data_IF_485494105843
#
_entry.id   IF_485494105843
#
_cell.length_a   1.000
_cell.length_b   1.000
_cell.length_c   1.000
_cell.angle_alpha   90.00
_cell.angle_beta   90.00
_cell.angle_gamma   90.00
#
_symmetry.space_group_name_H-M   'P 1'
#
loop_
_entity.id
_entity.type
_entity.pdbx_description
1 polymer ?
#
# COMPACT_ATOMS: atom_id res chain seq x y z
N UNK A 1 19.69 3.75 8.10
CA UNK A 1 18.80 4.08 7.31
C UNK A 1 17.50 4.19 7.74
N UNK A 2 16.58 4.94 7.46
CA UNK A 2 15.54 5.59 7.96
C UNK A 2 13.84 5.14 7.17
N UNK A 3 13.28 4.39 7.35
CA UNK A 3 12.34 3.65 7.31
C UNK A 3 10.89 4.27 7.80
N UNK A 4 9.66 5.21 7.10
CA UNK A 4 9.21 5.52 7.76
C UNK A 4 7.46 4.79 6.89
N UNK A 5 6.69 4.71 7.82
CA UNK A 5 5.18 4.01 7.20
C UNK A 5 4.05 4.91 7.40
N UNK A 6 3.15 5.10 6.57
CA UNK A 6 2.12 5.52 6.34
C UNK A 6 0.45 4.80 6.40
N UNK A 7 -0.54 5.23 7.40
CA UNK A 7 -1.45 4.20 7.72
C UNK A 7 -2.20 5.41 7.79
N UNK A 8 -3.56 5.50 7.02
CA UNK A 8 -4.71 6.44 6.65
C UNK A 8 -6.43 5.72 7.07
N UNK A 9 -6.68 5.97 8.48
CA UNK A 9 -7.99 5.39 8.57
C UNK A 9 -8.73 6.45 8.71
N UNK A 10 -10.42 5.12 8.16
CA UNK A 10 -11.52 6.68 8.22
C UNK A 10 -12.87 5.23 8.85
N UNK A 11 -13.13 5.61 9.70
CA UNK A 11 -14.16 5.31 10.86
C UNK A 11 -13.72 3.64 10.47
N UNK A 12 -12.24 3.57 10.96
CA UNK A 12 -11.78 1.72 11.01
C UNK A 12 -11.86 1.25 11.77
N UNK A 13 -12.14 -0.07 11.95
CA UNK A 13 -12.06 -1.06 13.11
C UNK A 13 -11.09 -0.92 13.85
N UNK A 14 -11.27 -0.76 15.32
CA UNK A 14 -9.94 -0.61 16.23
C UNK A 14 -9.47 -2.19 16.13
N UNK A 15 -10.02 -3.21 16.18
CA UNK A 15 -9.48 -4.32 16.45
C UNK A 15 -7.99 -4.48 15.40
N UNK A 16 -9.01 -4.22 14.13
CA UNK A 16 -7.68 -4.39 13.21
C UNK A 16 -6.98 -3.54 12.81
N UNK A 17 -6.99 -1.76 12.93
CA UNK A 17 -5.89 -1.08 13.27
C UNK A 17 -4.44 -1.52 14.43
N UNK A 18 -5.23 -2.08 15.43
CA UNK A 18 -4.23 -3.03 16.53
C UNK A 18 -3.37 -4.03 15.74
N UNK A 19 -4.12 -4.86 14.93
CA UNK A 19 -3.26 -5.55 14.46
C UNK A 19 -1.74 -4.89 13.28
N UNK A 20 -2.80 -4.27 12.69
CA UNK A 20 -1.84 -3.33 12.06
C UNK A 20 -0.58 -2.90 12.55
N UNK A 21 -1.12 -1.69 13.48
CA UNK A 21 -0.02 -0.90 14.64
C UNK A 21 0.94 -1.90 15.27
N UNK A 22 0.21 -3.15 15.32
CA UNK A 22 1.09 -3.91 16.40
C UNK A 22 2.16 -4.99 15.54
N UNK A 23 1.96 -4.85 14.34
CA UNK A 23 3.11 -5.65 13.18
C UNK A 23 4.34 -4.55 12.97
N UNK A 24 3.82 -3.15 12.63
CA UNK A 24 4.60 -2.35 11.77
C UNK A 24 5.36 -1.83 13.42
N UNK A 25 5.17 -1.92 14.54
CA UNK A 25 5.51 -1.47 15.83
C UNK A 25 6.76 -2.23 15.82
N UNK A 26 6.86 -3.41 15.75
CA UNK A 26 7.81 -4.52 15.99
C UNK A 26 8.45 -4.77 15.02
N UNK A 27 8.57 -3.74 13.96
CA UNK A 27 9.46 -4.19 12.90
C UNK A 27 10.48 -3.22 12.86
N UNK A 28 11.19 -3.29 11.95
CA UNK A 28 12.43 -1.86 11.78
C UNK A 28 12.22 -0.59 11.37
N UNK A 29 10.29 -0.17 11.22
CA UNK A 29 9.70 1.46 10.65
C UNK A 29 10.14 2.17 12.24
N UNK A 30 10.78 3.22 11.93
CA UNK A 30 11.17 4.20 12.56
C UNK A 30 10.15 5.13 13.25
N UNK A 31 9.38 5.34 11.97
CA UNK A 31 8.11 6.55 12.23
C UNK A 31 6.85 6.14 11.36
N UNK A 32 5.43 5.65 12.36
CA UNK A 32 4.35 5.48 11.78
C UNK A 32 3.50 6.49 11.83
N UNK A 33 3.14 7.12 10.13
CA UNK A 33 2.22 8.55 10.67
C UNK A 33 0.99 7.89 10.31
N UNK A 34 0.07 8.14 11.58
CA UNK A 34 -1.24 7.47 11.65
C UNK A 34 -1.83 8.97 11.36
N UNK A 35 -2.22 8.47 10.06
CA UNK A 35 -3.42 9.79 9.01
C UNK A 35 -5.05 9.26 9.40
N UNK A 36 -5.78 10.22 10.55
CA UNK A 36 -6.87 10.28 10.80
C UNK A 36 -8.02 10.93 10.01
N UNK A 37 -8.15 10.53 9.09
CA UNK A 37 -9.60 11.55 8.30
C UNK A 37 -11.00 11.31 9.04
N UNK A 38 -11.11 10.61 10.19
CA UNK A 38 -11.94 10.67 10.64
C UNK A 38 -13.12 11.80 11.09
N UNK A 39 -14.20 12.02 10.83
CA UNK A 39 -14.91 13.48 11.85
C UNK A 39 -14.43 13.38 13.33
N UNK A 40 -14.26 14.57 14.06
CA UNK A 40 -13.63 14.36 15.70
C UNK A 40 -14.31 13.53 16.43
N UNK A 41 -15.57 13.38 16.27
CA UNK A 41 -16.67 12.99 17.55
C UNK A 41 -16.19 10.99 16.95
N UNK A 42 -15.51 11.04 16.11
CA UNK A 42 -15.58 9.50 15.36
C UNK A 42 -13.76 9.40 15.60
N UNK A 43 -13.09 10.16 16.08
CA UNK A 43 -11.61 10.39 15.71
C UNK A 43 -10.59 8.47 16.79
N UNK A 44 -9.76 8.73 16.31
CA UNK A 44 -9.30 7.30 16.82
C UNK A 44 -8.38 7.89 17.53
N UNK A 45 -8.23 9.28 18.31
CA UNK A 45 -7.22 10.16 19.21
C UNK A 45 -6.30 9.22 20.13
N UNK A 46 -7.19 8.21 20.83
CA UNK A 46 -6.24 7.16 21.53
C UNK A 46 -5.24 6.49 21.14
N UNK A 47 -4.78 6.21 19.89
CA UNK A 47 -4.03 5.73 19.24
C UNK A 47 -2.62 6.89 19.40
N UNK A 48 -2.75 8.16 19.79
CA UNK A 48 -1.64 9.19 19.99
C UNK A 48 -0.49 8.68 20.52
N UNK A 49 -0.95 8.02 21.62
CA UNK A 49 0.06 7.16 22.66
C UNK A 49 0.25 6.17 22.19
N UNK A 50 -0.07 5.54 21.46
CA UNK A 50 -0.02 3.88 21.66
C UNK A 50 1.42 3.52 21.68
N UNK A 51 2.20 4.07 21.24
CA UNK A 51 4.00 3.83 20.68
C UNK A 51 4.51 5.51 20.02
N UNK A 52 5.41 5.00 20.83
CA UNK A 52 6.78 6.33 20.42
C UNK A 52 7.14 6.53 19.24
N UNK A 53 6.67 5.81 18.60
CA UNK A 53 6.86 5.61 16.77
C UNK A 53 5.56 6.01 16.00
N UNK A 54 4.78 6.13 16.92
CA UNK A 54 3.33 6.67 16.23
C UNK A 54 3.49 8.16 16.35
N UNK A 55 3.08 9.10 14.82
CA UNK A 55 3.27 10.23 14.52
C UNK A 55 1.92 10.62 14.12
N UNK A 56 0.62 10.64 15.08
CA UNK A 56 -0.69 11.09 15.08
C UNK A 56 -1.39 12.44 14.21
N UNK A 57 -1.86 12.25 12.82
CA UNK A 57 -2.09 13.32 12.29
C UNK A 57 -3.61 13.31 11.99
N UNK A 58 -4.27 14.00 12.35
CA UNK A 58 -5.75 14.07 12.67
C UNK A 58 -5.97 15.30 11.03
N UNK A 59 -6.95 14.70 10.27
CA UNK A 59 -7.56 15.00 9.09
C UNK A 59 -8.66 15.22 9.26
N UNK A 60 -9.43 15.89 9.84
CA UNK A 60 -11.26 15.69 10.10
C UNK A 60 -12.06 16.26 8.77
N UNK A 61 -11.48 16.36 7.82
CA UNK A 61 -11.96 16.16 6.62
C UNK A 61 -11.56 14.82 6.10
N UNK A 62 -12.64 13.76 5.43
CA UNK A 62 -12.11 12.87 4.50
C UNK A 62 -11.90 13.10 3.09
N UNK A 63 -10.56 13.22 3.24
CA UNK A 63 -9.90 13.80 1.56
C UNK A 63 -9.79 12.61 0.85
N UNK A 64 -10.14 11.20 1.13
CA UNK A 64 -9.60 10.05 0.57
C UNK A 64 -8.22 9.39 0.81
N UNK A 65 -7.47 8.41 -0.12
CA UNK A 65 -6.86 6.97 0.32
C UNK A 65 -5.70 7.95 -0.25
N UNK A 66 -5.42 9.04 -0.98
CA UNK A 66 -4.24 9.03 -1.94
C UNK A 66 -3.79 10.69 -1.37
N UNK A 67 -4.51 11.73 -1.07
CA UNK A 67 -4.36 12.71 -0.50
C UNK A 67 -4.01 12.25 1.41
N UNK A 68 -4.35 11.68 1.78
CA UNK A 68 -4.18 11.04 3.16
C UNK A 68 -2.75 10.38 3.32
N UNK A 69 -2.26 10.16 2.38
CA UNK A 69 -0.89 9.00 2.24
C UNK A 69 0.24 10.22 1.69
N UNK A 70 -0.50 11.56 1.23
CA UNK A 70 0.23 12.61 0.78
C UNK A 70 0.74 13.37 2.31
N UNK A 71 -0.54 13.34 3.29
CA UNK A 71 0.37 14.09 4.76
C UNK A 71 1.62 13.41 4.90
N UNK A 72 1.40 12.35 5.24
CA UNK A 72 2.67 11.45 5.48
C UNK A 72 3.84 11.75 4.69
N UNK A 73 3.55 11.40 3.20
CA UNK A 73 4.41 11.50 2.07
C UNK A 73 5.21 12.58 2.57
N UNK A 74 4.90 13.49 2.25
CA UNK A 74 5.35 15.32 2.55
C UNK A 74 6.29 15.44 3.68
N UNK A 75 5.97 14.39 4.84
CA UNK A 75 6.53 14.54 6.24
C UNK A 75 7.94 13.54 5.97
N UNK A 76 7.45 12.55 5.08
CA UNK A 76 8.89 11.11 5.10
C UNK A 76 9.72 11.74 4.03
N UNK A 77 9.55 13.05 2.91
CA UNK A 77 10.46 13.58 1.88
C UNK A 77 11.19 14.75 3.34
N UNK A 78 10.92 15.71 3.79
CA UNK A 78 11.15 16.72 4.70
C UNK A 78 12.32 16.04 5.82
N UNK A 79 12.16 14.58 6.11
CA UNK A 79 12.78 14.13 6.72
C UNK A 79 13.51 13.50 6.29
N UNK A 80 14.07 13.32 5.10
CA UNK A 80 14.97 12.51 3.77
C UNK A 80 14.62 10.99 4.20
N UNK A 81 13.96 10.42 4.84
CA UNK A 81 13.70 9.30 4.43
C UNK A 81 14.30 8.13 3.67
N UNK A 82 14.91 6.93 3.81
CA UNK A 82 15.47 5.82 2.46
C UNK A 82 14.24 5.77 2.15
N UNK A 83 13.05 4.88 3.23
CA UNK A 83 12.35 4.57 2.46
C UNK A 83 10.82 4.69 2.56
N UNK A 84 9.59 4.55 2.17
CA UNK A 84 8.47 4.99 2.45
C UNK A 84 7.45 3.72 2.91
N UNK A 85 6.50 3.48 3.35
CA UNK A 85 5.63 2.22 3.23
C UNK A 85 4.47 2.49 3.43
N UNK A 86 3.58 2.88 2.24
CA UNK A 86 1.95 2.71 2.37
C UNK A 86 1.01 1.58 2.64
N UNK A 87 0.03 1.29 3.50
CA UNK A 87 -0.13 0.46 4.77
C UNK A 87 -1.63 0.11 4.78
N UNK A 88 -2.55 -0.10 4.34
CA UNK A 88 -3.95 -0.02 4.93
C UNK A 88 -4.06 -0.52 5.91
N UNK A 89 -5.06 -0.23 6.35
CA UNK A 89 -5.77 -0.29 7.80
C UNK A 89 -5.68 -1.74 8.43
N UNK A 90 -6.05 -3.01 7.44
CA UNK A 90 -6.60 -3.79 7.73
C UNK A 90 -5.27 -5.05 7.01
N UNK A 91 -4.20 -4.58 6.85
CA UNK A 91 -3.11 -5.47 6.78
C UNK A 91 -2.01 -5.04 7.89
N UNK A 92 -1.76 -6.76 8.16
CA UNK A 92 -0.67 -6.84 9.28
C UNK A 92 -0.01 -7.85 8.85
N UNK A 93 1.13 -8.45 9.52
CA UNK A 93 2.46 -9.16 8.77
C UNK A 93 3.22 -9.24 10.06
N UNK A 94 3.96 -10.54 9.39
CA UNK A 94 4.91 -11.19 10.70
C UNK A 94 6.51 -10.28 10.25
N UNK A 95 7.26 -10.57 11.82
CA UNK A 95 8.26 -10.21 11.71
C UNK A 95 9.12 -10.48 10.87
N UNK A 96 10.12 -9.69 10.83
CA UNK A 96 10.97 -9.47 9.16
C UNK A 96 10.64 -9.51 8.17
N UNK A 97 8.91 -9.41 7.64
CA UNK A 97 8.82 -8.73 6.55
C UNK A 97 9.53 -7.43 5.83
N UNK A 98 9.70 -6.34 6.59
CA UNK A 98 9.91 -5.28 6.41
C UNK A 98 11.63 -5.35 6.21
N UNK A 99 12.21 -5.97 6.78
CA UNK A 99 13.48 -6.17 7.15
C UNK A 99 14.21 -7.29 5.15
N UNK A 100 13.27 -8.46 4.90
CA UNK A 100 13.69 -8.78 3.92
C UNK A 100 13.23 -7.91 2.25
N UNK A 101 12.26 -7.09 2.60
CA UNK A 101 11.79 -5.89 1.66
C UNK A 101 13.03 -4.89 1.37
N UNK A 102 13.41 -4.69 2.68
CA UNK A 102 14.77 -3.78 2.64
C UNK A 102 15.48 -4.15 1.95
N UNK A 103 16.15 -5.87 2.16
CA UNK A 103 17.41 -6.44 2.19
C UNK A 103 17.39 -6.48 0.46
N UNK A 104 16.17 -6.76 0.47
CA UNK A 104 15.50 -6.52 -1.70
C UNK A 104 15.95 -5.36 -2.23
N UNK A 105 15.56 -4.31 -1.75
CA UNK A 105 15.18 -3.00 -2.35
C UNK A 105 17.02 -2.76 -2.26
N UNK A 106 18.21 -2.78 -1.49
CA UNK A 106 19.49 -2.15 -1.36
C UNK A 106 20.11 -3.27 -2.17
N UNK A 107 19.28 -4.74 -2.42
CA UNK A 107 20.28 -5.53 -3.70
C UNK A 107 20.15 -5.15 -4.99
N UNK A 108 18.78 -4.19 -5.18
CA UNK A 108 18.69 -3.66 -6.70
C UNK A 108 18.22 -2.43 -6.71
N UNK A 109 18.82 -1.60 -6.95
CA UNK A 109 19.12 0.17 -6.88
C UNK A 109 18.14 0.50 -7.45
N UNK A 110 17.75 0.10 -8.85
CA UNK A 110 16.52 0.25 -9.81
C UNK A 110 15.41 -0.13 -9.60
N UNK A 111 15.18 -1.01 -8.68
CA UNK A 111 13.85 -1.05 -7.87
C UNK A 111 12.98 0.09 -6.91
N UNK A 112 12.02 0.86 -7.45
CA UNK A 112 11.50 2.03 -6.83
C UNK A 112 10.19 1.41 -5.72
N UNK A 113 9.66 0.47 -6.17
CA UNK A 113 8.77 -0.07 -5.46
C UNK A 113 8.54 -1.59 -5.46
N UNK A 114 8.12 -2.23 -4.33
CA UNK A 114 8.09 -3.46 -3.82
C UNK A 114 6.52 -3.82 -3.05
N UNK A 115 6.40 -4.86 -3.45
CA UNK A 115 5.16 -5.48 -2.13
C UNK A 115 5.66 -7.38 -2.03
N UNK A 116 4.95 -7.19 -0.46
CA UNK A 116 5.12 -8.77 -0.27
C UNK A 116 4.01 -9.41 -1.06
N UNK A 117 3.67 -10.17 -0.71
CA UNK A 117 2.61 -11.71 -1.64
C UNK A 117 1.93 -11.43 -0.01
N UNK A 118 0.39 -11.06 -0.26
CA UNK A 118 -0.58 -10.88 0.61
C UNK A 118 -1.69 -11.93 0.74
N UNK A 119 -2.01 -12.51 2.13
CA UNK A 119 -2.70 -13.26 1.95
C UNK A 119 -4.17 -12.93 2.55
N UNK A 120 -5.43 -13.67 2.08
CA UNK A 120 -6.47 -13.75 3.24
C UNK A 120 -5.95 -14.32 4.20
N UNK A 121 -6.98 -13.55 5.52
CA UNK A 121 -7.12 -14.80 6.51
C UNK A 121 -7.61 -16.30 7.05
N UNK A 122 -8.10 -16.50 5.52
CA UNK A 122 -8.17 -17.76 5.20
C UNK A 122 -6.70 -18.73 5.22
N UNK A 123 -5.31 -17.89 4.60
CA UNK A 123 -4.65 -18.54 3.84
C UNK A 123 -4.76 -18.36 2.67
N UNK A 124 -5.63 -17.96 1.23
CA UNK A 124 -5.61 -17.93 0.14
C UNK A 124 -5.00 -16.58 -0.22
N UNK A 125 -4.51 -16.25 -1.97
CA UNK A 125 -3.55 -15.58 -2.16
C UNK A 125 -4.31 -14.52 -2.44
N UNK A 126 -4.38 -13.35 -2.21
CA UNK A 126 -4.47 -11.92 -2.63
C UNK A 126 -3.73 -12.13 -4.04
N UNK A 127 -4.51 -11.49 -5.41
CA UNK A 127 -4.16 -11.41 -6.59
C UNK A 127 -3.89 -9.89 -6.48
N UNK A 128 -2.84 -9.01 -6.33
CA UNK A 128 -2.36 -7.67 -6.00
C UNK A 128 -2.24 -7.50 -7.35
N UNK A 129 -1.22 -8.42 -8.04
CA UNK A 129 -0.25 -7.71 -8.95
C UNK A 129 -1.10 -8.08 -10.57
N UNK A 130 -1.36 -6.56 -10.96
CA UNK A 130 -1.92 -6.24 -11.95
C UNK A 130 -1.30 -5.81 -13.67
N UNK A 131 -1.71 -6.30 -14.52
CA UNK A 131 -1.78 -5.21 -15.71
C UNK A 131 -2.05 -3.92 -15.76
N UNK A 132 -1.83 -3.02 -16.62
CA UNK A 132 -2.37 -1.62 -16.92
C UNK A 132 -4.57 -2.08 -17.47
N UNK A 133 -4.74 -1.34 -16.79
CA UNK A 133 -6.27 -2.21 -17.25
C UNK A 133 -6.90 -1.43 -18.65
N UNK A 134 -7.41 -2.14 -19.63
CA UNK A 134 -8.02 -1.82 -20.60
C UNK A 134 -9.49 -0.96 -20.36
N UNK A 135 -10.07 -0.53 -21.31
CA UNK A 135 -10.52 0.28 -21.76
C UNK A 135 -12.20 -1.12 -21.44
N UNK A 136 -11.94 -2.50 -22.08
CA UNK A 136 -12.62 -3.33 -21.67
C UNK A 136 -12.31 -4.03 -19.93
N UNK A 137 -11.96 -4.03 -19.60
CA UNK A 137 -11.23 -4.59 -17.89
C UNK A 137 -11.99 -3.12 -16.86
N UNK A 138 -12.60 -2.29 -17.44
CA UNK A 138 -12.84 -1.20 -17.05
C UNK A 138 -14.27 -0.97 -17.00
N UNK A 139 -14.94 -1.21 -18.22
CA UNK A 139 -16.61 -0.57 -18.91
C UNK A 139 -16.77 -2.46 -19.20
N UNK A 140 -16.37 -2.83 -19.68
CA UNK A 140 -16.64 -4.97 -20.50
C UNK A 140 -17.26 -5.35 -19.55
N UNK A 141 -17.07 -5.35 -17.93
CA UNK A 141 -17.10 -6.79 -17.07
C UNK A 141 -19.39 -6.19 -16.60
N UNK A 142 -19.09 -5.52 -17.18
CA UNK A 142 -20.99 -4.77 -16.51
C UNK A 142 -21.81 -4.67 -17.78
N UNK A 143 -20.92 -5.17 -19.09
CA UNK A 143 -21.92 -5.18 -20.09
C UNK A 143 -21.85 -6.66 -20.61
N UNK A 144 -21.04 -7.56 -20.58
CA UNK A 144 -20.88 -8.77 -20.96
C UNK A 144 -21.51 -9.84 -20.01
N UNK A 145 -22.22 -10.95 -20.57
CA UNK A 145 -23.36 -11.87 -19.77
C UNK A 145 -22.59 -13.01 -19.38
N UNK A 146 -21.08 -13.54 -20.52
CA UNK A 146 -20.65 -14.63 -20.43
C UNK A 146 -19.51 -14.82 -18.98
N UNK A 147 -19.92 -15.36 -18.14
CA UNK A 147 -19.23 -15.48 -17.05
C UNK A 147 -17.81 -16.04 -16.71
N UNK A 148 -17.45 -17.34 -18.06
CA UNK A 148 -16.44 -17.71 -18.51
C UNK A 148 -15.42 -16.94 -19.35
N UNK A 149 -16.00 -15.87 -19.96
CA UNK A 149 -14.91 -15.23 -20.60
C UNK A 149 -14.41 -14.20 -19.35
N UNK A 150 -15.35 -13.75 -18.63
CA UNK A 150 -14.66 -12.79 -17.54
C UNK A 150 -14.02 -12.95 -16.82
N UNK A 151 -13.95 -14.99 -16.21
CA UNK A 151 -13.02 -15.77 -15.24
C UNK A 151 -11.85 -15.69 -16.39
N UNK A 152 -11.41 -15.87 -17.53
CA UNK A 152 -10.41 -15.87 -18.28
C UNK A 152 -9.64 -14.21 -18.38
N UNK A 153 -10.26 -13.36 -18.37
CA UNK A 153 -10.00 -11.94 -18.45
C UNK A 153 -8.89 -11.87 -17.20
N UNK A 154 -9.81 -12.03 -16.28
CA UNK A 154 -9.52 -11.95 -14.33
C UNK A 154 -8.53 -12.29 -13.90
N UNK A 155 -8.32 -13.75 -14.91
CA UNK A 155 -6.66 -14.69 -14.88
C UNK A 155 -5.81 -14.12 -15.25
N UNK A 156 -6.06 -13.08 -16.53
CA UNK A 156 -5.52 -13.03 -17.30
C UNK A 156 -4.57 -11.49 -16.54
N UNK A 157 -5.72 -10.76 -15.82
CA UNK A 157 -5.66 -9.45 -15.54
C UNK A 157 -4.65 -9.28 -14.47
N UNK A 158 -5.01 -10.26 -13.34
CA UNK A 158 -4.53 -10.17 -12.38
C UNK A 158 -3.22 -11.17 -12.17
N UNK A 159 -2.89 -11.44 -13.70
CA UNK A 159 -1.38 -12.42 -13.78
C UNK A 159 -1.44 -13.98 -13.24
N UNK A 160 -3.11 -14.35 -13.08
CA UNK A 160 -2.66 -15.61 -11.80
C UNK A 160 -2.02 -16.88 -12.54
N UNK A 161 -1.34 -16.98 -13.77
CA UNK A 161 -0.79 -17.94 -14.32
C UNK A 161 0.71 -17.64 -13.93
N UNK A 162 1.08 -16.47 -13.56
CA UNK A 162 2.58 -16.63 -13.20
C UNK A 162 2.65 -17.22 -11.63
N UNK A 163 1.54 -17.65 -11.15
CA UNK A 163 1.82 -18.48 -9.77
C UNK A 163 1.96 -17.86 -8.52
N UNK A 164 2.39 -16.55 -8.66
CA UNK A 164 3.11 -15.80 -7.88
C UNK A 164 3.99 -16.79 -6.40
N UNK A 165 5.34 -17.47 -7.23
CA UNK A 165 5.69 -18.49 -6.80
C UNK A 165 7.25 -17.43 -6.42
N UNK A 166 7.41 -16.83 -7.33
CA UNK A 166 8.80 -15.66 -7.45
C UNK A 166 8.57 -14.63 -7.63
N UNK A 167 9.36 -13.72 -7.50
CA UNK A 167 9.86 -12.43 -7.33
C UNK A 167 9.40 -12.12 -8.98
N UNK A 168 8.31 -10.78 -9.42
CA UNK A 168 8.43 -10.71 -10.60
C UNK A 168 8.09 -9.11 -10.91
N UNK A 169 8.70 -8.92 -11.89
CA UNK A 169 8.14 -7.56 -12.72
C UNK A 169 6.69 -7.46 -12.86
N UNK A 170 6.06 -6.16 -12.52
CA UNK A 170 4.77 -6.21 -12.98
C UNK A 170 4.56 -4.38 -13.13
N UNK A 171 3.23 -4.93 -14.01
CA UNK A 171 2.91 -3.01 -14.32
C UNK A 171 1.95 -2.00 -13.54
N UNK A 172 1.79 -2.98 -12.91
CA UNK A 172 1.07 -2.19 -11.27
C UNK A 172 0.50 -3.10 -10.08
N UNK A 173 0.65 -2.53 -9.03
CA UNK A 173 0.86 -3.28 -7.94
C UNK A 173 -0.40 -2.38 -6.97
N UNK A 174 -1.51 -3.26 -6.53
CA UNK A 174 -1.99 -2.84 -5.41
C UNK A 174 -1.67 -1.57 -4.19
N UNK A 175 -2.46 -0.35 -4.33
CA UNK A 175 -2.21 0.40 -3.02
C UNK A 175 -2.52 -0.07 -1.85
N UNK A 176 -2.62 -1.60 -1.26
CA UNK A 176 -2.86 -2.15 -0.29
C UNK A 176 -1.89 -1.84 0.69
N UNK A 177 -0.55 -2.50 0.13
CA UNK A 177 1.00 -2.20 0.80
C UNK A 177 1.49 -2.03 -0.13
N UNK A 178 2.45 -0.29 -0.78
CA UNK A 178 3.53 -0.28 -0.98
C UNK A 178 5.09 0.26 -0.30
N UNK A 179 6.44 -0.95 -0.49
CA UNK A 179 7.59 -0.31 0.11
C UNK A 179 7.84 0.44 -0.86
N UNK A 180 8.02 1.79 -0.77
CA UNK A 180 8.71 3.03 -1.38
C UNK A 180 10.00 3.36 -1.53
N UNK A 181 10.81 3.45 -2.58
CA UNK A 181 11.85 4.50 -2.04
C UNK A 181 11.75 5.51 -1.99
N UNK A 182 12.09 6.56 -1.38
CA UNK A 182 11.82 7.66 -1.33
C UNK A 182 12.61 8.66 -2.37
N UNK A 183 13.24 8.18 -2.87
CA UNK A 183 14.20 9.02 -4.10
C UNK A 183 13.11 9.18 -5.53
N UNK A 184 12.44 7.92 -5.47
CA UNK A 184 11.04 7.83 -6.43
C UNK A 184 10.08 8.51 -6.02
N UNK A 185 9.43 8.91 -5.04
CA UNK A 185 8.59 10.07 -4.44
C UNK A 185 8.69 11.34 -4.75
N UNK A 186 10.33 11.65 -4.64
CA UNK A 186 10.89 13.27 -5.01
C UNK A 186 10.26 13.58 -6.21
N UNK A 187 10.68 12.20 -7.56
CA UNK A 187 10.20 12.46 -8.43
C UNK A 187 9.26 12.31 -8.87
N UNK A 188 8.11 11.67 -8.31
CA UNK A 188 7.01 11.32 -8.86
C UNK A 188 5.33 12.88 -8.06
N UNK A 189 6.07 12.87 -7.00
CA UNK A 189 5.43 13.78 -5.86
C UNK A 189 4.43 13.20 -4.86
N UNK A 190 4.16 12.00 -5.03
CA UNK A 190 3.06 11.21 -4.61
C UNK A 190 1.74 10.65 -5.34
N UNK A 191 0.75 10.60 -5.02
CA UNK A 191 -0.65 10.17 -4.75
C UNK A 191 -1.29 11.17 -5.93
N UNK A 192 -2.17 11.31 -6.94
CA UNK A 192 -2.91 12.28 -7.57
C UNK A 192 -4.04 12.49 -6.72
N UNK A 193 -4.10 13.39 -6.31
CA UNK A 193 -5.35 14.09 -5.45
C UNK A 193 -6.50 14.25 -5.68
N UNK A 194 -6.47 14.19 -7.75
CA UNK A 194 -8.19 14.07 -8.28
C UNK A 194 -8.71 12.94 -8.11
N UNK A 195 -8.01 11.75 -7.50
CA UNK A 195 -8.51 10.50 -7.42
C UNK A 195 -8.85 10.40 -5.58
N UNK A 196 -10.32 10.33 -5.30
CA UNK A 196 -10.66 10.23 -4.07
C UNK A 196 -10.32 8.90 -3.51
N UNK A 197 -10.92 8.03 -4.21
CA UNK A 197 -10.46 6.19 -3.93
C UNK A 197 -10.37 5.81 -5.28
N UNK A 198 -9.49 4.70 -5.42
CA UNK A 198 -9.01 3.91 -6.16
C UNK A 198 -8.37 4.65 -8.03
N UNK A 199 -7.40 4.11 -8.54
CA UNK A 199 -7.19 4.62 -9.24
C UNK A 199 -5.82 5.66 -9.37
N UNK A 200 -5.31 5.74 -8.20
CA UNK A 200 -4.23 6.67 -7.84
C UNK A 200 -3.00 6.26 -7.61
N UNK A 201 -3.05 4.27 -7.29
CA UNK A 201 -2.21 3.91 -7.74
C UNK A 201 -1.74 3.06 -8.97
N UNK A 202 -2.61 3.51 -9.94
CA UNK A 202 -2.44 3.52 -11.40
C UNK A 202 -1.59 4.33 -11.94
N UNK A 203 -1.39 5.64 -11.25
CA UNK A 203 -1.10 6.86 -12.12
C UNK A 203 0.18 6.99 -11.98
N UNK A 204 0.81 6.17 -11.01
CA UNK A 204 2.35 6.67 -10.37
C UNK A 204 3.22 5.66 -11.52
N UNK A 205 3.18 5.28 -12.41
CA UNK A 205 3.35 3.78 -13.52
C UNK A 205 4.56 4.09 -14.17
N UNK A 206 5.72 4.49 -13.48
CA UNK A 206 6.78 3.97 -14.01
C UNK A 206 7.66 3.52 -13.46
N UNK A 207 7.07 2.65 -12.21
CA UNK A 207 7.87 1.82 -11.24
C UNK A 207 7.87 0.81 -11.63
N UNK A 208 9.17 -0.13 -11.64
CA UNK A 208 9.65 -1.44 -11.56
C UNK A 208 9.36 -1.94 -10.26
N UNK A 209 7.85 -2.62 -10.28
CA UNK A 209 7.35 -2.90 -9.18
C UNK A 209 8.20 -4.77 -8.97
N UNK A 210 8.31 -5.33 -7.69
CA UNK A 210 8.90 -6.59 -7.82
C UNK A 210 7.83 -7.33 -6.53
N UNK A 211 6.57 -7.91 -6.92
CA UNK A 211 6.36 -8.46 -5.59
C UNK A 211 7.46 -9.77 -5.14
N UNK A 212 7.46 -9.38 -4.15
CA UNK A 212 8.77 -10.52 -3.24
C UNK A 212 7.46 -12.02 -2.27
N UNK A 213 7.91 -12.80 -2.85
CA UNK A 213 7.16 -14.23 -2.16
C UNK A 213 7.96 -14.26 -1.17
N UNK A 214 7.67 -14.80 0.36
CA UNK A 214 7.94 -15.33 1.36
C UNK A 214 8.50 -16.78 1.40
#
# INVERSE_FOLDING_TARGET
>A
MLVTASIVVYKTNVFELEKVLKSTISSIVNIIYLVDNSPLNESLDSFRNFSPKICYISNPINTGFGAGHNLAIQRALEINSDYHIVINPDIYFECGVIEKLTLFMNSYEDVGLVMPKVLYPNGELQYLCKLLPTPFDLLGRRFLPCKKYIRYRNERYELRFLGYDKEMEVPSLSGCFMFIRVSVLKQIGGFDERFFMYAEDLDGNNLICYPIIQ
#
